data_IF_216720731187
#
_entry.id   IF_216720731187
#
_cell.length_a   1.000
_cell.length_b   1.000
_cell.length_c   1.000
_cell.angle_alpha   90.00
_cell.angle_beta   90.00
_cell.angle_gamma   90.00
#
_symmetry.space_group_name_H-M   'P 1'
#
loop_
_entity.id
_entity.type
_entity.pdbx_description
1 polymer ?
#
# COMPACT_ATOMS: atom_id res chain seq x y z
N UNK A 1 -16.71 -6.45 11.45
CA UNK A 1 -16.20 -5.36 10.35
C UNK A 1 -15.54 -5.62 9.19
N UNK A 2 -15.62 -4.53 8.09
CA UNK A 2 -14.94 -4.57 6.80
C UNK A 2 -13.47 -3.52 6.60
N UNK A 3 -12.71 -4.46 6.50
CA UNK A 3 -11.55 -3.85 7.14
C UNK A 3 -10.96 -3.53 5.11
N UNK A 4 -10.37 -2.56 4.87
CA UNK A 4 -9.49 -2.27 3.56
C UNK A 4 -8.01 -2.22 4.04
N UNK A 5 -7.49 -2.97 3.11
CA UNK A 5 -5.95 -2.91 3.00
C UNK A 5 -5.50 -2.90 1.79
N UNK A 6 -4.59 -1.36 1.43
CA UNK A 6 -3.73 -1.28 0.76
C UNK A 6 -2.60 -2.19 0.26
N UNK A 7 -2.00 -2.51 -0.98
CA UNK A 7 -1.05 -3.66 -1.30
C UNK A 7 0.22 -3.14 -1.06
N UNK A 8 0.88 -1.77 -1.47
CA UNK A 8 2.51 -1.90 -1.57
C UNK A 8 2.51 -0.77 -0.08
N UNK A 9 3.63 -0.88 0.27
CA UNK A 9 3.91 -0.17 1.56
C UNK A 9 3.31 -0.83 2.58
N UNK A 10 2.20 -1.42 2.75
CA UNK A 10 1.25 -2.17 3.47
C UNK A 10 1.29 -3.60 4.18
N UNK A 11 1.25 -4.30 3.12
CA UNK A 11 1.16 -5.62 2.89
C UNK A 11 2.67 -5.98 2.22
N UNK A 12 2.89 -5.89 0.98
CA UNK A 12 3.86 -5.86 0.41
C UNK A 12 5.35 -4.87 0.87
N UNK A 13 6.43 -5.26 0.61
CA UNK A 13 7.24 -4.25 1.39
C UNK A 13 8.09 -3.80 -0.45
N UNK A 14 7.13 -2.91 -0.88
CA UNK A 14 7.64 -2.16 -1.93
C UNK A 14 8.89 -1.48 -2.33
N UNK A 15 9.13 -1.01 -0.96
CA UNK A 15 9.73 0.45 -0.76
C UNK A 15 11.63 0.11 -1.65
N UNK A 16 11.48 -1.03 -0.18
CA UNK A 16 13.35 -1.59 -0.42
C UNK A 16 13.57 -2.18 -1.62
N UNK A 17 12.52 -2.09 -2.39
CA UNK A 17 12.85 -3.23 -3.65
C UNK A 17 12.82 -2.06 -5.06
N UNK A 18 12.14 -1.04 -5.07
CA UNK A 18 11.95 0.02 -5.63
C UNK A 18 13.11 0.65 -5.99
N UNK A 19 13.50 1.44 -4.14
CA UNK A 19 15.11 1.85 -4.10
C UNK A 19 16.32 1.43 -4.65
N UNK A 20 16.16 -0.12 -4.08
CA UNK A 20 17.44 -0.78 -4.35
C UNK A 20 17.41 -0.73 -6.06
N UNK A 21 15.94 -0.66 -6.52
CA UNK A 21 16.12 -1.10 -8.50
C UNK A 21 16.57 0.63 -8.83
N UNK A 22 16.49 1.60 -8.47
CA UNK A 22 16.56 3.12 -8.74
C UNK A 22 17.44 3.26 -8.24
N UNK A 23 18.49 3.12 -7.18
CA UNK A 23 19.70 2.73 -7.10
C UNK A 23 20.58 2.36 -8.41
N UNK A 24 20.92 0.98 -8.50
CA UNK A 24 21.05 0.42 -9.36
C UNK A 24 21.29 0.48 -11.15
N UNK A 25 20.08 1.42 -11.34
CA UNK A 25 19.85 2.01 -12.62
C UNK A 25 20.16 3.00 -13.24
N UNK A 26 20.31 4.15 -11.87
CA UNK A 26 20.70 5.45 -12.49
C UNK A 26 22.40 5.79 -11.31
N UNK A 27 22.75 4.43 -10.87
CA UNK A 27 24.14 4.90 -9.70
C UNK A 27 24.06 6.13 -8.92
N UNK A 28 23.03 5.71 -8.40
CA UNK A 28 22.61 6.56 -7.13
C UNK A 28 22.91 5.57 -5.98
N UNK A 29 22.66 6.55 -4.21
CA UNK A 29 23.17 5.96 -2.97
C UNK A 29 21.80 6.51 -2.08
N UNK A 30 20.53 6.17 -2.51
CA UNK A 30 19.35 6.69 -1.85
C UNK A 30 19.35 5.83 -0.65
N UNK A 31 18.99 5.90 0.46
CA UNK A 31 18.64 5.70 2.10
C UNK A 31 16.87 5.69 1.79
N UNK A 32 16.38 4.99 2.83
CA UNK A 32 14.63 5.00 2.63
C UNK A 32 14.92 6.50 3.34
N UNK A 33 15.43 6.67 4.38
CA UNK A 33 15.06 8.35 4.82
C UNK A 33 15.49 9.41 3.77
N UNK A 34 15.84 9.22 2.66
CA UNK A 34 15.87 10.22 1.53
C UNK A 34 14.43 10.25 0.64
N UNK A 35 13.86 9.04 0.79
CA UNK A 35 12.55 8.89 0.00
C UNK A 35 11.32 10.02 1.11
N UNK A 36 11.43 10.99 0.39
CA UNK A 36 10.51 12.06 1.32
C UNK A 36 9.22 11.84 0.49
N UNK A 37 9.08 11.84 -0.96
CA UNK A 37 7.94 12.46 -1.65
C UNK A 37 7.25 10.76 -1.75
N UNK A 38 6.01 11.06 -1.86
CA UNK A 38 5.50 9.43 -2.76
C UNK A 38 5.86 9.27 -4.15
N UNK A 39 6.21 10.52 -4.92
CA UNK A 39 7.00 10.05 -6.04
C UNK A 39 7.74 10.33 -6.22
N UNK A 40 8.17 8.58 -6.35
CA UNK A 40 9.76 8.64 -6.22
C UNK A 40 11.23 9.62 -6.75
N UNK A 41 10.36 9.99 -8.25
CA UNK A 41 11.16 10.48 -9.23
C UNK A 41 11.58 12.39 -8.52
N UNK A 42 10.25 12.73 -7.59
CA UNK A 42 10.62 14.20 -6.89
C UNK A 42 11.92 13.98 -5.44
N UNK A 43 12.15 12.82 -4.74
CA UNK A 43 12.65 12.22 -3.89
C UNK A 43 14.53 11.84 -4.70
N UNK A 44 14.06 11.42 -5.45
CA UNK A 44 15.72 10.40 -6.54
C UNK A 44 16.23 11.25 -7.29
N UNK A 45 15.29 12.92 -7.90
CA UNK A 45 15.43 13.54 -8.79
C UNK A 45 15.41 13.61 -10.27
N UNK A 46 14.60 12.11 -10.19
CA UNK A 46 14.68 11.28 -11.71
C UNK A 46 13.74 12.35 -12.89
N UNK A 47 13.98 12.03 -14.20
CA UNK A 47 13.36 12.73 -15.30
C UNK A 47 11.63 11.56 -15.46
N UNK A 48 10.78 12.55 -16.19
CA UNK A 48 9.64 11.38 -16.48
C UNK A 48 10.39 9.74 -17.27
N UNK A 49 11.49 10.51 -18.39
CA UNK A 49 11.56 9.48 -18.85
C UNK A 49 12.99 8.57 -18.14
N UNK A 50 13.19 8.79 -16.87
CA UNK A 50 13.80 7.79 -16.10
C UNK A 50 13.03 6.75 -15.30
N UNK A 51 12.01 7.52 -14.84
CA UNK A 51 10.58 6.94 -14.59
C UNK A 51 10.42 5.97 -15.31
N UNK A 52 10.16 6.49 -16.52
CA UNK A 52 9.51 5.28 -17.35
C UNK A 52 10.51 4.22 -17.99
N UNK A 53 11.85 4.47 -17.57
CA UNK A 53 12.60 3.42 -17.98
C UNK A 53 13.02 2.10 -16.62
N UNK A 54 12.67 3.03 -15.68
CA UNK A 54 12.31 2.39 -14.54
C UNK A 54 11.20 1.28 -14.39
N UNK A 55 9.79 1.65 -14.60
CA UNK A 55 8.86 1.47 -14.68
C UNK A 55 8.64 -0.25 -15.99
N UNK A 56 9.66 0.12 -16.93
CA UNK A 56 9.96 -0.60 -17.66
C UNK A 56 10.77 -1.84 -17.33
N UNK A 57 11.72 -1.74 -16.84
CA UNK A 57 12.99 -2.41 -16.25
C UNK A 57 12.11 -3.25 -15.40
N UNK A 58 11.67 -3.21 -14.28
CA UNK A 58 10.92 -3.10 -12.85
C UNK A 58 10.04 -4.23 -13.69
N UNK A 59 8.97 -4.28 -14.71
CA UNK A 59 8.39 -4.96 -15.05
C UNK A 59 8.67 -6.25 -15.47
N UNK A 60 9.44 -5.93 -16.61
CA UNK A 60 10.47 -7.12 -17.49
C UNK A 60 11.22 -7.72 -16.89
N UNK A 61 12.18 -7.82 -15.26
CA UNK A 61 12.93 -8.05 -14.33
C UNK A 61 11.78 -9.20 -13.89
N UNK A 62 10.23 -9.18 -14.09
CA UNK A 62 9.31 -9.58 -12.81
C UNK A 62 9.17 -9.03 -11.29
N UNK A 63 9.82 -7.95 -11.11
CA UNK A 63 9.65 -7.20 -9.94
C UNK A 63 8.49 -6.94 -9.22
N UNK A 64 6.96 -6.93 -9.81
CA UNK A 64 5.97 -7.37 -9.13
C UNK A 64 5.89 -8.65 -8.23
N UNK A 65 6.02 -9.95 -8.24
CA UNK A 65 5.87 -10.83 -8.08
C UNK A 65 7.59 -11.19 -7.23
N UNK A 66 8.27 -10.62 -7.16
CA UNK A 66 9.67 -10.54 -6.43
C UNK A 66 9.31 -9.72 -4.95
N UNK A 67 8.55 -8.51 -5.15
CA UNK A 67 8.18 -7.77 -3.30
C UNK A 67 7.86 -8.85 -2.48
N UNK A 68 8.37 -8.65 -1.36
CA UNK A 68 8.42 -9.61 0.22
C UNK A 68 7.01 -9.09 0.55
N UNK A 69 6.72 -10.15 1.40
CA UNK A 69 5.43 -9.32 2.12
C UNK A 69 6.37 -9.00 3.29
N UNK A 70 5.31 -7.54 3.92
CA UNK A 70 5.61 -6.68 4.94
C UNK A 70 5.55 -7.62 6.38
N UNK A 71 7.15 -7.80 7.19
CA UNK A 71 6.62 -8.81 8.61
C UNK A 71 5.38 -8.49 8.88
N UNK A 72 5.23 -9.59 9.08
CA UNK A 72 3.99 -10.28 10.01
C UNK A 72 2.51 -9.67 8.72
N UNK A 73 2.33 -9.63 7.75
CA UNK A 73 1.67 -9.39 7.11
C UNK A 73 0.52 -10.52 6.71
N UNK A 74 0.91 -11.95 6.21
CA UNK A 74 0.22 -13.14 6.77
C UNK A 74 -0.61 -13.25 7.67
N UNK A 75 0.48 -13.57 8.87
CA UNK A 75 -0.05 -13.68 9.76
C UNK A 75 -1.35 -13.08 10.32
N UNK A 76 -1.35 -11.27 10.39
CA UNK A 76 -2.27 -10.18 10.12
C UNK A 76 -3.29 -10.91 9.78
N UNK A 77 -3.53 -10.91 8.41
CA UNK A 77 -4.67 -11.18 7.28
C UNK A 77 -5.23 -12.70 7.76
N UNK A 78 -4.83 -13.36 8.32
CA UNK A 78 -5.10 -14.68 8.95
C UNK A 78 -5.79 -14.52 10.07
N UNK A 79 -5.22 -13.86 10.76
CA UNK A 79 -6.10 -13.39 12.43
C UNK A 79 -7.41 -12.92 11.76
N UNK A 80 -7.23 -11.72 11.26
CA UNK A 80 -8.36 -10.76 10.54
C UNK A 80 -9.59 -11.83 10.13
N UNK A 81 -8.94 -12.73 9.39
CA UNK A 81 -10.12 -13.85 8.73
C UNK A 81 -10.58 -14.90 9.64
N UNK A 82 -9.81 -14.92 10.73
CA UNK A 82 -10.22 -16.06 11.75
C UNK A 82 -11.52 -15.42 12.69
N UNK A 83 -10.70 -14.10 12.79
CA UNK A 83 -11.65 -13.30 13.52
C UNK A 83 -13.23 -12.77 12.61
N UNK A 84 -13.44 -13.49 11.37
CA UNK A 84 -14.56 -13.08 10.97
C UNK A 84 -14.65 -11.85 10.32
N UNK A 85 -13.43 -11.02 10.16
CA UNK A 85 -13.62 -9.58 9.59
C UNK A 85 -13.76 -10.00 7.95
N UNK A 86 -14.14 -8.74 7.19
CA UNK A 86 -13.86 -8.96 5.78
C UNK A 86 -12.80 -8.10 5.17
N UNK A 87 -12.25 -8.64 4.18
CA UNK A 87 -10.83 -8.21 4.25
C UNK A 87 -10.75 -7.59 2.57
N UNK A 88 -10.94 -6.35 2.52
CA UNK A 88 -11.08 -5.89 0.73
C UNK A 88 -9.69 -4.95 0.69
N UNK A 89 -9.17 -5.93 -0.47
CA UNK A 89 -7.75 -5.32 -0.80
C UNK A 89 -8.52 -3.90 -1.83
N UNK A 90 -7.28 -3.00 -1.60
CA UNK A 90 -7.98 -2.13 -3.17
C UNK A 90 -6.64 -1.07 -3.08
N UNK A 91 -6.57 -1.48 -4.23
CA UNK A 91 -4.55 -1.03 -4.68
C UNK A 91 -4.77 0.01 -5.83
N UNK A 92 -3.65 0.72 -6.35
CA UNK A 92 -3.71 1.81 -7.36
C UNK A 92 -2.94 1.43 -7.95
N UNK A 93 -2.36 -0.22 -8.43
CA UNK A 93 -1.02 -0.76 -9.23
C UNK A 93 -1.99 -0.78 -10.54
N UNK A 94 -1.15 -0.65 -11.80
CA UNK A 94 -1.93 -0.42 -13.03
C UNK A 94 -2.82 -1.55 -13.76
N UNK A 95 -4.16 -1.69 -13.78
CA UNK A 95 -4.84 -2.84 -13.59
C UNK A 95 -4.45 -3.72 -15.41
N UNK A 96 -4.28 -2.92 -16.39
CA UNK A 96 -4.15 -3.32 -17.73
C UNK A 96 -3.05 -4.19 -17.79
N UNK A 97 -1.53 -3.85 -17.20
CA UNK A 97 -0.17 -4.64 -17.33
C UNK A 97 -0.03 -5.44 -16.48
N UNK A 98 -0.60 -5.16 -14.83
CA UNK A 98 0.19 -5.56 -13.66
C UNK A 98 -1.34 -6.83 -12.71
N UNK A 99 -2.30 -6.66 -13.25
CA UNK A 99 -3.28 -7.42 -12.83
C UNK A 99 -3.07 -8.96 -12.62
N UNK A 100 -2.95 -9.63 -13.40
CA UNK A 100 -2.40 -10.96 -13.20
C UNK A 100 -1.27 -11.47 -12.42
N UNK A 101 -0.17 -9.90 -12.21
CA UNK A 101 0.73 -10.66 -11.51
C UNK A 101 0.48 -9.98 -9.79
N UNK A 102 -0.40 -9.08 -9.58
CA UNK A 102 -1.25 -9.12 -8.90
C UNK A 102 -1.90 -10.04 -8.00
N UNK A 103 -2.61 -10.76 -8.65
CA UNK A 103 -3.20 -12.24 -8.36
C UNK A 103 -2.78 -12.87 -8.15
N UNK A 104 -1.29 -13.49 -8.75
CA UNK A 104 -0.52 -14.02 -8.96
C UNK A 104 0.30 -14.26 -7.41
N UNK A 105 0.86 -13.31 -7.11
CA UNK A 105 1.03 -12.77 -6.05
C UNK A 105 0.79 -13.11 -4.55
N UNK A 106 -0.34 -12.54 -5.22
CA UNK A 106 -1.39 -12.76 -3.14
C UNK A 106 -2.01 -14.37 -3.74
N UNK A 107 -1.78 -15.40 -4.49
CA UNK A 107 -1.79 -16.09 -4.47
C UNK A 107 -0.59 -17.35 -3.51
N UNK A 108 0.28 -16.85 -4.56
CA UNK A 108 1.59 -17.34 -3.83
C UNK A 108 2.19 -17.32 -2.89
N UNK A 109 1.46 -15.81 -1.61
CA UNK A 109 1.75 -15.73 -0.61
C UNK A 109 0.40 -16.06 0.02
N UNK A 110 -0.63 -17.02 -0.26
CA UNK A 110 -1.62 -17.14 0.14
C UNK A 110 -2.82 -16.29 1.06
N UNK A 111 -2.07 -14.92 0.42
CA UNK A 111 -3.03 -13.81 1.47
C UNK A 111 -4.65 -14.02 1.44
N UNK A 112 -5.10 -13.57 2.51
CA UNK A 112 -6.82 -14.41 2.77
C UNK A 112 -7.24 -12.68 1.85
N UNK A 113 -7.92 -12.73 1.24
CA UNK A 113 -9.03 -11.26 0.85
C UNK A 113 -10.22 -11.46 0.78
N UNK A 114 -11.71 -11.37 0.54
CA UNK A 114 -12.81 -11.44 0.18
C UNK A 114 -13.15 -10.78 -1.40
N UNK A 115 -12.19 -9.69 -1.25
CA UNK A 115 -12.29 -8.98 -2.64
C UNK A 115 -11.07 -8.13 -3.12
N UNK A 116 -10.55 -8.09 -4.18
CA UNK A 116 -9.53 -7.42 -4.66
C UNK A 116 -9.96 -6.32 -5.48
N UNK A 117 -9.76 -5.37 -5.36
CA UNK A 117 -10.60 -3.56 -6.32
C UNK A 117 -8.75 -2.90 -6.93
N UNK A 118 -9.03 -2.55 -8.15
CA UNK A 118 -8.41 -1.71 -8.36
C UNK A 118 -8.69 -0.38 -8.74
N UNK A 119 -8.16 0.55 -8.74
CA UNK A 119 -8.25 1.70 -8.87
C UNK A 119 -8.12 2.08 -10.11
N UNK A 120 -9.31 2.29 -10.76
CA UNK A 120 -9.85 2.52 -12.37
C UNK A 120 -9.65 3.67 -12.83
N UNK A 121 -9.00 4.27 -13.46
CA UNK A 121 -8.97 5.83 -14.05
C UNK A 121 -9.27 6.74 -12.75
N UNK A 122 -10.04 6.59 -11.26
CA UNK A 122 -10.82 7.14 -10.43
C UNK A 122 -9.20 7.76 -10.04
N UNK A 123 -9.65 9.05 -9.32
CA UNK A 123 -8.86 9.70 -8.22
C UNK A 123 -8.59 9.33 -6.63
N UNK A 124 -9.83 8.45 -6.58
CA UNK A 124 -9.99 8.16 -5.08
C UNK A 124 -9.81 6.62 -5.07
N UNK A 125 -9.30 6.21 -3.87
CA UNK A 125 -9.61 4.59 -3.47
C UNK A 125 -10.68 4.46 -2.58
N UNK A 126 -11.29 5.32 -2.08
CA UNK A 126 -12.48 5.59 -1.16
C UNK A 126 -13.51 5.64 -2.25
N UNK A 127 -13.83 6.09 -3.19
CA UNK A 127 -15.07 6.42 -4.43
C UNK A 127 -15.04 4.89 -4.93
N UNK A 128 -13.84 4.42 -5.54
CA UNK A 128 -13.48 2.80 -5.48
C UNK A 128 -14.35 1.98 -4.80
N UNK A 129 -13.94 2.01 -3.90
CA UNK A 129 -14.29 1.38 -3.05
C UNK A 129 -16.04 1.07 -2.69
N UNK A 130 -16.50 2.86 -2.29
CA UNK A 130 -17.92 2.49 -2.51
C UNK A 130 -18.73 2.30 -3.44
N UNK A 131 -18.38 2.79 -4.57
CA UNK A 131 -19.19 1.87 -6.30
C UNK A 131 -19.38 0.63 -6.07
N UNK A 132 -18.75 -0.12 -4.85
CA UNK A 132 -18.20 -1.70 -4.96
C UNK A 132 -19.27 -1.42 -3.35
N UNK A 133 -20.01 -0.44 -2.84
CA UNK A 133 -21.02 -0.91 -1.71
C UNK A 133 -19.90 -1.21 -0.61
N UNK A 134 -18.64 -0.96 -0.68
CA UNK A 134 -18.08 -0.97 1.13
C UNK A 134 -17.90 0.33 1.56
N UNK A 135 -18.51 0.27 3.25
CA UNK A 135 -17.93 1.38 4.29
C UNK A 135 -17.17 0.45 4.94
N UNK A 136 -15.83 0.98 4.92
CA UNK A 136 -14.62 0.48 5.68
C UNK A 136 -14.80 0.95 7.09
N UNK A 137 -14.37 -0.09 8.02
CA UNK A 137 -14.44 0.40 9.53
C UNK A 137 -12.94 1.00 9.74
N UNK A 138 -11.77 0.05 9.45
CA UNK A 138 -10.59 0.63 8.95
C UNK A 138 -10.28 0.68 7.93
N UNK A 139 -9.12 1.24 7.65
CA UNK A 139 -8.10 1.10 6.01
C UNK A 139 -6.83 1.07 6.44
N UNK A 140 -5.89 0.21 5.96
CA UNK A 140 -4.75 0.59 6.05
C UNK A 140 -3.67 0.72 4.83
N UNK A 141 -3.33 2.50 4.92
CA UNK A 141 -2.64 3.11 3.45
C UNK A 141 -1.03 3.61 4.13
N UNK A 142 -0.26 3.89 3.26
CA UNK A 142 0.93 4.98 3.34
C UNK A 142 0.80 6.22 2.18
N UNK A 143 -0.04 6.02 1.95
CA UNK A 143 0.02 6.92 1.22
C UNK A 143 -0.67 8.25 2.10
N UNK A 144 -0.08 9.61 2.42
CA UNK A 144 -1.13 10.02 3.22
C UNK A 144 -2.03 11.01 2.55
N UNK A 145 -2.45 11.25 1.23
CA UNK A 145 -3.75 11.79 0.47
C UNK A 145 -5.09 11.02 -0.01
N UNK A 146 -4.58 9.65 0.35
CA UNK A 146 -5.33 8.05 -0.30
C UNK A 146 -5.81 8.16 1.75
N UNK A 147 -5.29 8.48 2.78
CA UNK A 147 -5.19 7.99 4.21
C UNK A 147 -6.31 9.57 4.29
N UNK A 148 -5.99 10.81 3.77
CA UNK A 148 -6.89 11.87 4.43
C UNK A 148 -8.51 11.41 3.80
N UNK A 149 -8.24 11.45 2.76
CA UNK A 149 -9.57 11.19 1.73
C UNK A 149 -10.64 10.05 2.75
N UNK A 150 -10.30 9.01 2.92
CA UNK A 150 -10.62 7.93 3.50
C UNK A 150 -11.28 8.65 5.27
N UNK A 151 -10.27 9.58 5.69
CA UNK A 151 -10.45 10.18 7.31
C UNK A 151 -11.81 11.22 7.49
N UNK A 152 -11.46 11.60 6.24
CA UNK A 152 -12.41 13.12 5.74
C UNK A 152 -13.78 12.33 5.88
N UNK A 153 -14.29 11.13 5.67
CA UNK A 153 -15.42 10.46 5.22
C UNK A 153 -15.59 9.57 6.85
N UNK A 154 -15.00 9.79 7.70
CA UNK A 154 -15.18 9.08 8.98
C UNK A 154 -14.67 7.81 8.85
N UNK A 155 -13.47 7.22 8.26
CA UNK A 155 -13.13 5.62 8.35
C UNK A 155 -12.11 6.18 9.05
N UNK A 156 -11.86 4.91 9.90
CA UNK A 156 -10.67 5.19 10.86
C UNK A 156 -9.08 4.20 10.01
N UNK A 157 -7.95 5.17 10.18
CA UNK A 157 -6.93 4.77 8.81
C UNK A 157 -6.30 4.66 9.75
N UNK A 158 -5.20 3.48 9.47
CA UNK A 158 -4.27 3.03 9.86
C UNK A 158 -3.13 3.47 8.88
N UNK A 159 -2.30 4.51 9.27
CA UNK A 159 -1.08 4.99 8.10
C UNK A 159 0.30 4.27 8.40
N UNK A 160 0.65 3.68 7.75
CA UNK A 160 1.85 3.21 7.88
C UNK A 160 3.28 4.07 7.61
N UNK A 161 3.97 4.42 8.82
CA UNK A 161 4.96 5.31 8.68
C UNK A 161 6.28 5.18 7.93
N UNK A 162 6.21 5.94 6.68
CA UNK A 162 7.14 6.61 5.94
C UNK A 162 7.61 7.42 5.63
N UNK A 163 9.12 8.02 5.23
CA UNK A 163 9.15 9.25 5.21
C UNK A 163 8.43 10.48 4.24
N UNK A 164 7.78 9.40 3.62
CA UNK A 164 7.26 10.33 2.02
C UNK A 164 5.44 10.71 2.82
N UNK A 165 5.23 10.41 3.89
CA UNK A 165 3.88 10.73 4.78
C UNK A 165 4.05 11.59 5.69
N UNK A 166 5.55 12.12 6.37
CA UNK A 166 5.08 12.38 7.68
C UNK A 166 4.78 14.14 7.64
N UNK A 167 5.24 14.76 6.33
CA UNK A 167 4.43 15.86 5.87
C UNK A 167 3.15 16.28 6.34
N UNK A 168 2.35 14.97 6.52
CA UNK A 168 0.60 14.96 6.29
C UNK A 168 0.34 15.49 8.02
N UNK A 169 -0.29 16.75 7.65
CA UNK A 169 -1.25 17.07 8.72
C UNK A 169 -2.22 16.01 9.54
N UNK A 170 -1.90 16.36 11.05
CA UNK A 170 -2.46 15.41 12.01
C UNK A 170 -4.24 15.66 11.55
N UNK A 171 -4.52 14.53 11.87
CA UNK A 171 -6.20 14.01 11.40
C UNK A 171 -6.78 12.92 12.11
N UNK A 172 -7.95 13.09 13.09
CA UNK A 172 -8.21 12.73 14.49
C UNK A 172 -8.21 10.89 13.93
N UNK A 173 -8.90 10.93 13.15
CA UNK A 173 -8.96 9.69 12.12
C UNK A 173 -7.71 8.99 11.83
N UNK A 174 -6.86 9.41 11.83
CA UNK A 174 -5.21 8.89 11.13
C UNK A 174 -4.70 8.65 12.45
N UNK A 175 -4.51 7.13 12.36
CA UNK A 175 -3.34 6.89 13.61
C UNK A 175 -2.07 6.33 12.95
N UNK A 176 -1.23 6.77 12.99
CA UNK A 176 0.36 6.72 12.48
C UNK A 176 0.68 5.54 13.03
N UNK A 177 1.24 4.07 12.51
CA UNK A 177 1.42 2.90 12.91
C UNK A 177 3.33 2.79 12.68
N UNK A 178 3.91 1.85 13.29
CA UNK A 178 5.18 1.47 12.95
C UNK A 178 5.10 -0.18 11.82
N UNK A 179 4.21 -0.96 12.37
CA UNK A 179 3.98 -2.13 12.27
C UNK A 179 2.57 -2.82 12.03
N UNK A 180 2.15 -3.93 11.51
CA UNK A 180 1.21 -4.61 11.74
C UNK A 180 1.07 -5.27 12.65
N UNK A 181 1.76 -5.20 13.60
CA UNK A 181 1.70 -6.04 15.25
C UNK A 181 0.86 -4.59 15.87
N UNK A 182 1.12 -3.68 16.01
CA UNK A 182 0.03 -2.41 16.17
C UNK A 182 -1.42 -2.54 15.27
N UNK A 183 -1.53 -2.26 14.07
CA UNK A 183 -2.65 -2.71 13.69
C UNK A 183 -3.25 -3.61 14.41
N UNK A 184 -3.05 -4.92 14.31
CA UNK A 184 -3.57 -6.11 14.98
C UNK A 184 -4.03 -5.44 16.23
N UNK A 185 -3.24 -4.93 17.35
CA UNK A 185 -3.33 -4.57 18.62
C UNK A 185 -4.40 -3.73 18.70
N UNK A 186 -4.60 -2.41 17.64
CA UNK A 186 -6.07 -1.48 17.99
C UNK A 186 -7.18 -2.08 17.17
N UNK A 187 -7.20 -3.34 16.04
CA UNK A 187 -7.98 -3.33 15.08
C UNK A 187 -9.02 -4.48 16.37
N UNK A 188 -7.91 -5.38 16.98
CA UNK A 188 -8.73 -6.81 17.70
C UNK A 188 -8.80 -6.72 19.14
N UNK A 189 -8.10 -5.51 19.78
CA UNK A 189 -8.04 -5.41 21.03
C UNK A 189 -9.21 -3.87 21.45
N UNK A 190 -8.92 -3.09 20.78
CA UNK A 190 -9.51 -1.50 21.03
C UNK A 190 -8.20 -0.79 21.81
N UNK A 191 -7.02 -0.68 21.30
CA UNK A 191 -6.37 0.12 21.84
C UNK A 191 -5.56 0.98 20.89
#
# INVERSE_FOLDING_TARGET
MIIGIDIDGVIADSEPLYRQTINRLFNLNLKQKDITSYKYEESAGLTDDQMRLFWKTFYQEGGWLKIKLIKRAKKFLDKLKREKHRIVIVTSRPRDHIKKETYRWLEEHKIPYSELIFLENHKSKHQAALLRGHKFDYFLEDYYEYARDFAQRGVKVLLMDYPWNRWGKPHPNIKRIKSLKEAEAIILRGL
#
